data_IF_139784023688
#
_entry.id   IF_139784023688
#
_cell.length_a   1.000
_cell.length_b   1.000
_cell.length_c   1.000
_cell.angle_alpha   90.00
_cell.angle_beta   90.00
_cell.angle_gamma   90.00
#
_symmetry.space_group_name_H-M   'P 1'
#
loop_
_entity.id
_entity.type
_entity.pdbx_description
1 polymer ?
#
# COMPACT_ATOMS: atom_id res chain seq x y z
N UNK A 1 4.49 -14.47 -18.87
CA UNK A 1 4.56 -12.99 -18.90
C UNK A 1 5.31 -12.17 -17.99
N UNK A 2 6.28 -11.45 -17.98
CA UNK A 2 6.99 -11.07 -16.76
C UNK A 2 6.74 -9.10 -17.07
N UNK A 3 5.69 -8.83 -16.59
CA UNK A 3 5.20 -7.25 -16.54
C UNK A 3 6.50 -6.59 -16.24
N UNK A 4 7.16 -6.00 -16.61
CA UNK A 4 8.22 -4.90 -16.22
C UNK A 4 7.01 -4.12 -16.53
N UNK A 5 6.71 -3.44 -14.96
CA UNK A 5 5.36 -2.42 -14.71
C UNK A 5 6.52 -1.64 -15.16
N UNK A 6 5.64 -0.38 -16.44
CA UNK A 6 5.75 0.94 -16.58
C UNK A 6 6.30 2.17 -15.16
N UNK A 7 7.35 1.99 -14.57
CA UNK A 7 7.46 2.91 -13.34
C UNK A 7 8.23 3.97 -14.03
N UNK A 8 6.56 4.97 -13.42
CA UNK A 8 6.91 6.34 -13.43
C UNK A 8 7.76 6.93 -12.47
N UNK A 9 8.52 8.36 -12.98
CA UNK A 9 9.44 8.99 -12.15
C UNK A 9 8.26 9.60 -11.37
N UNK A 10 8.43 9.54 -9.93
CA UNK A 10 7.74 10.62 -8.62
C UNK A 10 8.39 11.91 -9.28
N UNK A 11 7.22 13.12 -9.34
CA UNK A 11 7.89 14.26 -9.61
C UNK A 11 7.50 15.45 -8.44
N UNK A 12 6.74 15.13 -7.38
CA UNK A 12 6.03 15.46 -5.96
C UNK A 12 7.04 15.70 -5.30
N UNK A 13 6.78 16.07 -4.27
CA UNK A 13 7.19 16.62 -3.17
C UNK A 13 7.95 15.07 -1.99
N UNK A 14 9.33 15.99 -1.75
CA UNK A 14 10.27 15.21 -1.49
C UNK A 14 9.89 13.89 -0.24
N UNK A 15 8.90 15.05 0.83
CA UNK A 15 8.84 14.10 2.05
C UNK A 15 7.35 13.07 1.67
N UNK A 16 6.84 13.02 0.80
CA UNK A 16 6.24 12.60 0.12
C UNK A 16 6.67 11.09 0.03
N UNK A 17 7.00 11.21 -1.00
CA UNK A 17 8.21 10.22 -1.43
C UNK A 17 9.27 9.43 -0.37
N UNK A 18 9.51 9.77 0.44
CA UNK A 18 10.35 9.52 1.74
C UNK A 18 9.45 8.60 2.56
N UNK A 19 8.13 8.87 2.99
CA UNK A 19 6.78 8.71 3.78
C UNK A 19 6.83 7.17 3.20
N UNK A 20 6.68 7.13 1.51
CA UNK A 20 5.87 5.92 1.06
C UNK A 20 7.37 4.62 0.61
N UNK A 21 8.21 5.49 0.99
CA UNK A 21 9.36 4.57 1.05
C UNK A 21 9.76 3.67 2.36
N UNK A 22 9.46 4.64 3.70
CA UNK A 22 9.67 3.94 4.89
C UNK A 22 8.17 3.19 5.33
N UNK A 23 6.98 3.28 4.14
CA UNK A 23 5.70 2.81 4.63
C UNK A 23 6.58 0.79 4.06
N UNK A 24 5.56 0.21 4.79
CA UNK A 24 5.66 -1.40 4.25
C UNK A 24 5.03 -1.18 2.82
N UNK A 25 5.58 -1.90 1.85
CA UNK A 25 5.01 -2.11 0.78
C UNK A 25 3.60 -3.02 0.80
N UNK A 26 2.28 -2.71 0.16
CA UNK A 26 1.37 -3.20 0.79
C UNK A 26 1.54 -4.76 0.17
N UNK A 27 0.69 -6.12 0.71
CA UNK A 27 0.71 -7.31 0.57
C UNK A 27 0.24 -7.56 -0.99
N UNK A 28 1.14 -8.44 -1.20
CA UNK A 28 0.68 -9.10 -3.15
C UNK A 28 0.26 -9.87 -2.89
N UNK A 29 -0.88 -10.31 -3.39
CA UNK A 29 -1.94 -11.45 -3.48
C UNK A 29 -2.53 -11.87 -4.63
N UNK A 30 -1.50 -13.57 -5.38
CA UNK A 30 -1.80 -13.72 -6.36
C UNK A 30 -3.30 -14.61 -6.29
N UNK A 31 -3.51 -14.99 -5.44
CA UNK A 31 -4.54 -16.56 -5.55
C UNK A 31 -5.18 -16.29 -4.24
N UNK A 32 -6.78 -16.63 -4.33
CA UNK A 32 -7.52 -16.69 -3.19
C UNK A 32 -6.99 -17.71 -1.80
N UNK A 33 -6.43 -18.38 -2.05
CA UNK A 33 -5.53 -18.91 -0.31
C UNK A 33 -4.37 -17.49 -0.16
N UNK A 34 -3.60 -16.93 -0.90
CA UNK A 34 -2.95 -15.70 -0.64
C UNK A 34 -3.54 -14.63 0.24
N UNK A 35 -5.42 -14.67 -0.11
CA UNK A 35 -5.74 -13.62 0.66
C UNK A 35 -6.33 -14.40 1.53
N UNK A 36 -7.13 -15.51 1.59
CA UNK A 36 -7.10 -16.06 3.18
C UNK A 36 -6.20 -16.34 3.96
N UNK A 37 -5.04 -16.46 3.57
CA UNK A 37 -3.74 -16.73 4.56
C UNK A 37 -3.50 -15.26 5.15
N UNK A 38 -3.40 -14.14 4.23
CA UNK A 38 -3.39 -12.53 4.34
C UNK A 38 -4.38 -12.86 5.25
N UNK A 39 -5.67 -12.60 5.09
CA UNK A 39 -6.46 -12.76 6.05
C UNK A 39 -6.61 -13.26 7.71
N UNK A 40 -6.04 -14.17 7.66
CA UNK A 40 -5.92 -15.41 9.03
C UNK A 40 -4.61 -14.59 9.92
N UNK A 41 -3.61 -13.57 9.44
CA UNK A 41 -2.51 -12.94 9.67
C UNK A 41 -2.90 -11.54 10.43
N UNK A 42 -4.37 -11.40 10.50
CA UNK A 42 -4.64 -10.14 10.61
C UNK A 42 -5.42 -10.10 11.70
N UNK A 43 -5.75 -9.02 12.68
CA UNK A 43 -6.67 -8.97 14.06
C UNK A 43 -7.98 -8.74 13.07
N UNK A 44 -9.30 -8.66 13.77
CA UNK A 44 -10.61 -8.51 13.78
C UNK A 44 -10.44 -6.98 13.48
N UNK A 45 -10.37 -6.23 14.31
CA UNK A 45 -9.77 -4.66 14.44
C UNK A 45 -9.23 -4.11 13.41
N UNK A 46 -8.19 -4.78 12.98
CA UNK A 46 -7.20 -4.34 11.60
C UNK A 46 -8.32 -4.67 10.24
N UNK A 47 -9.11 -5.95 10.36
CA UNK A 47 -9.92 -6.04 9.31
C UNK A 47 -11.09 -4.65 8.89
N UNK A 48 -11.67 -4.34 10.13
CA UNK A 48 -12.81 -3.48 10.55
C UNK A 48 -11.88 -1.86 9.62
N UNK A 49 -10.72 -1.92 9.83
CA UNK A 49 -10.25 -0.44 8.71
C UNK A 49 -10.30 -0.36 7.49
N UNK A 50 -10.53 0.63 6.99
CA UNK A 50 -10.64 0.63 5.40
C UNK A 50 -9.17 0.63 4.64
N UNK A 51 -9.29 -0.40 3.80
CA UNK A 51 -8.05 -0.87 2.89
C UNK A 51 -8.17 0.15 1.57
N UNK A 52 -7.05 0.32 1.12
CA UNK A 52 -6.73 0.69 -0.25
C UNK A 52 -6.20 -0.78 -1.12
N UNK A 53 -6.72 -0.54 -1.71
CA UNK A 53 -6.12 -1.72 -2.97
C UNK A 53 -5.71 -1.55 -4.74
N UNK A 54 -4.86 -1.80 -5.49
CA UNK A 54 -4.37 -1.75 -6.13
C UNK A 54 -4.34 -2.89 -7.14
N UNK A 55 -4.42 -3.08 -8.13
CA UNK A 55 -4.89 -4.24 -9.73
C UNK A 55 -3.36 -3.75 -10.03
N UNK A 56 -2.30 -4.76 -9.99
CA UNK A 56 -1.22 -4.08 -11.24
C UNK A 56 -1.74 -4.74 -12.07
N UNK A 57 -1.03 -4.40 -13.56
CA UNK A 57 -0.75 -4.76 -14.63
C UNK A 57 -0.12 -6.29 -14.36
N UNK A 58 0.42 -7.05 -13.51
CA UNK A 58 0.83 -8.44 -13.57
C UNK A 58 -0.17 -9.32 -12.63
N UNK A 59 -1.34 -8.48 -12.85
CA UNK A 59 -2.47 -9.71 -12.04
C UNK A 59 -2.90 -9.97 -10.92
N UNK A 60 -1.79 -8.68 -10.03
CA UNK A 60 -1.77 -9.33 -8.60
C UNK A 60 -2.39 -8.05 -8.09
N UNK A 61 -2.98 -8.21 -6.71
CA UNK A 61 -3.61 -7.29 -6.35
C UNK A 61 -2.80 -6.64 -5.04
N UNK A 62 -2.96 -5.61 -4.64
CA UNK A 62 -2.03 -5.19 -3.53
C UNK A 62 -3.00 -4.91 -2.31
N UNK A 63 -2.74 -4.77 -1.30
CA UNK A 63 -3.73 -4.34 -0.22
C UNK A 63 -2.49 -3.22 0.23
N UNK A 64 -2.81 -1.77 0.94
CA UNK A 64 -2.55 -1.54 1.66
C UNK A 64 -2.99 -0.95 2.44
N UNK A 65 -2.94 -0.95 4.23
CA UNK A 65 -3.74 0.31 5.07
C UNK A 65 -3.94 1.42 5.03
N UNK A 66 -5.31 1.94 4.94
CA UNK A 66 -4.77 3.40 4.54
C UNK A 66 -3.97 4.32 6.05
N UNK A 67 -2.76 4.49 5.26
CA UNK A 67 -1.94 5.23 5.96
C UNK A 67 -2.72 6.82 6.36
N UNK A 68 -2.80 7.01 7.89
CA UNK A 68 -2.96 7.86 8.38
C UNK A 68 -2.09 8.83 8.49
N UNK A 69 -2.04 9.90 7.28
CA UNK A 69 -1.38 11.07 7.51
C UNK A 69 -1.48 11.79 8.30
N UNK A 70 -1.01 11.60 9.70
CA UNK A 70 -1.07 12.57 10.86
C UNK A 70 -0.71 14.06 10.27
N UNK A 71 -1.29 15.14 11.05
CA UNK A 71 -1.28 16.37 10.46
C UNK A 71 -0.41 16.72 9.78
N UNK A 72 -0.24 17.44 8.83
CA UNK A 72 1.33 17.72 8.34
C UNK A 72 1.42 18.93 9.36
N UNK A 73 2.34 19.10 10.15
CA UNK A 73 2.57 20.43 10.74
C UNK A 73 2.99 21.60 9.69
N UNK A 74 1.94 22.96 9.41
CA UNK A 74 2.49 23.94 9.15
C UNK A 74 3.75 24.30 9.33
N UNK A 75 4.18 24.86 8.40
CA UNK A 75 5.55 25.37 8.97
C UNK A 75 5.05 26.80 9.04
N UNK A 76 5.38 27.29 10.38
CA UNK A 76 5.28 28.44 11.24
C UNK A 76 4.53 28.75 11.83
N UNK A 77 4.67 28.27 13.27
CA UNK A 77 3.89 28.61 14.34
C UNK A 77 5.07 29.17 15.43
#
# INVERSE_FOLDING_TARGET
MSASGRGYRYVGPHHVIAAVKAADGGATIRTAADFADWVAARSAEELEEPFTFVVGTDGALRLGRVLEIGSVPRPGS
#
